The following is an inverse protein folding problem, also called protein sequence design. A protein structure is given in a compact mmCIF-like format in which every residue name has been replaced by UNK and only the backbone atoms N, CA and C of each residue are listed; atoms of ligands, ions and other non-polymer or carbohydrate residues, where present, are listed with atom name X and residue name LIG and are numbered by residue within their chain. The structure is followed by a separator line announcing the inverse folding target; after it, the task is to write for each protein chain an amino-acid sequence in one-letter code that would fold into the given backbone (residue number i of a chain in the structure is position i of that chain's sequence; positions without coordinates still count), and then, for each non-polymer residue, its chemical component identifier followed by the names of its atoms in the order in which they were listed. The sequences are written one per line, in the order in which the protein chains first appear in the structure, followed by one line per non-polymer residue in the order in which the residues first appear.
data_IF_049781634567
#
_entry.id   IF_049781634567
#
_cell.length_a   1.000
_cell.length_b   1.000
_cell.length_c   1.000
_cell.angle_alpha   90.00
_cell.angle_beta   90.00
_cell.angle_gamma   90.00
#
_symmetry.space_group_name_H-M   'P 1'
#
loop_
_entity.id
_entity.type
_entity.pdbx_description
1 polymer ?
#
# COMPACT_ATOMS: atom_id res chain seq x y z
N UNK A 1 26.78 14.63 3.71
CA UNK A 1 26.92 14.42 4.75
C UNK A 1 26.37 13.26 5.13
N UNK A 2 27.04 12.32 5.75
CA UNK A 2 26.95 10.94 5.88
C UNK A 2 26.41 10.05 6.86
N UNK A 3 26.07 9.09 7.17
CA UNK A 3 25.93 8.25 7.80
C UNK A 3 25.37 7.04 7.33
N UNK A 4 25.09 5.46 8.78
CA UNK A 4 25.73 4.60 7.99
C UNK A 4 25.08 3.15 7.74
N UNK A 5 24.68 2.23 6.76
CA UNK A 5 24.09 0.89 7.00
C UNK A 5 22.82 0.86 8.03
N UNK A 6 21.54 1.20 7.12
CA UNK A 6 20.21 0.69 7.54
C UNK A 6 19.67 0.93 6.31
N UNK A 7 18.26 -0.29 6.08
CA UNK A 7 17.44 -0.83 4.87
C UNK A 7 16.56 -0.06 4.54
N UNK A 8 17.17 -0.14 3.34
CA UNK A 8 16.51 0.84 2.12
C UNK A 8 15.01 0.17 1.94
N UNK A 9 14.21 0.69 3.23
CA UNK A 9 12.43 0.47 2.85
C UNK A 9 11.76 0.92 3.65
N UNK A 10 10.29 1.04 3.48
CA UNK A 10 8.73 1.24 4.38
C UNK A 10 8.33 -0.11 5.15
N UNK A 11 9.12 -1.17 5.10
CA UNK A 11 8.70 -2.39 5.44
C UNK A 11 8.23 -2.40 7.18
N UNK A 12 7.24 -3.04 7.44
CA UNK A 12 6.24 -2.93 8.89
C UNK A 12 6.01 -4.31 8.51
N UNK A 13 6.09 -4.92 9.73
CA UNK A 13 5.56 -6.33 10.17
C UNK A 13 4.70 -6.67 11.19
N UNK A 14 3.66 -7.47 10.82
CA UNK A 14 2.31 -7.48 12.19
C UNK A 14 1.31 -6.51 12.01
N UNK A 15 0.41 -6.95 12.55
CA UNK A 15 -1.21 -5.95 12.24
C UNK A 15 -1.02 -4.90 13.28
N UNK A 16 -0.25 -4.51 14.48
CA UNK A 16 -0.07 -3.05 15.19
C UNK A 16 0.95 -2.14 14.19
N UNK A 17 2.02 -2.65 13.47
CA UNK A 17 2.56 -2.29 12.81
C UNK A 17 2.38 -1.93 11.44
N UNK A 18 1.61 -2.27 10.99
CA UNK A 18 0.54 -2.16 10.02
C UNK A 18 -0.21 -1.29 9.76
N UNK A 19 -1.07 -1.51 11.03
CA UNK A 19 -1.51 0.17 11.94
C UNK A 19 -1.29 1.44 11.74
N UNK A 20 -0.26 1.32 12.50
CA UNK A 20 0.32 2.43 13.33
C UNK A 20 0.87 3.22 11.73
N UNK A 21 1.39 2.38 10.35
CA UNK A 21 1.67 2.48 8.95
C UNK A 21 0.61 3.69 8.37
N UNK A 22 -0.64 2.49 8.65
CA UNK A 22 -1.52 3.11 7.72
C UNK A 22 -2.49 4.70 8.12
N UNK A 23 -2.06 4.42 9.81
CA UNK A 23 -2.83 5.73 10.24
C UNK A 23 -1.85 7.24 10.02
N UNK A 24 -0.55 6.47 10.07
CA UNK A 24 0.41 7.34 9.35
C UNK A 24 0.66 8.25 8.63
N UNK A 25 -0.27 7.34 7.83
CA UNK A 25 -0.65 7.70 6.19
C UNK A 25 -1.46 8.67 5.58
N UNK A 26 -2.62 7.99 6.30
CA UNK A 26 -3.77 8.65 6.75
C UNK A 26 -4.30 9.92 7.48
N UNK A 27 -2.94 10.74 8.75
CA UNK A 27 -2.66 11.66 9.37
C UNK A 27 -1.96 12.52 8.14
N UNK A 28 -0.65 12.22 7.58
CA UNK A 28 -0.29 12.47 6.38
C UNK A 28 -1.06 13.29 5.15
N UNK A 29 -2.23 12.30 5.27
CA UNK A 29 -2.78 13.07 3.36
C UNK A 29 -4.38 12.94 4.10
N UNK A 30 -4.96 14.33 4.82
CA UNK A 30 -6.33 14.06 5.50
C UNK A 30 -7.36 14.00 4.16
N UNK A 31 -8.16 13.23 4.57
CA UNK A 31 -9.44 13.18 3.17
C UNK A 31 -9.23 12.79 1.69
N UNK A 32 -8.25 12.37 1.80
CA UNK A 32 -7.76 11.21 0.73
C UNK A 32 -8.31 9.80 0.84
N UNK A 33 -8.05 9.04 -0.29
CA UNK A 33 -8.78 7.26 -0.17
C UNK A 33 -7.79 7.13 -1.08
N UNK A 34 -7.71 5.45 -0.82
CA UNK A 34 -7.35 5.01 -1.77
C UNK A 34 -8.45 4.05 -2.51
N UNK A 35 -8.91 4.38 -3.93
CA UNK A 35 -9.60 3.75 -5.21
C UNK A 35 -8.71 2.80 -5.78
N UNK A 36 -9.53 1.37 -5.88
CA UNK A 36 -9.10 0.21 -6.73
C UNK A 36 -9.56 0.31 -8.15
N UNK A 37 -8.71 0.17 -9.03
CA UNK A 37 -8.85 0.89 -10.51
C UNK A 37 -9.35 -0.56 -11.24
N UNK A 38 -8.22 -1.80 -10.61
CA UNK A 38 -8.76 -3.12 -11.20
C UNK A 38 -7.39 -4.05 -10.69
N UNK A 39 -8.93 -5.85 -10.27
CA UNK A 39 -7.74 -6.60 -9.55
C UNK A 39 -7.53 -7.99 -10.74
N UNK A 40 -6.64 -8.31 -11.22
CA UNK A 40 -5.65 -9.46 -11.63
C UNK A 40 -5.58 -10.44 -10.20
N UNK A 41 -6.34 -11.50 -10.11
CA UNK A 41 -6.10 -13.00 -8.85
C UNK A 41 -5.81 -14.06 -9.61
N UNK A 42 -4.85 -14.73 -8.59
CA UNK A 42 -4.38 -16.26 -9.25
C UNK A 42 -3.99 -16.91 -8.13
N UNK A 43 -4.93 -17.67 -7.90
CA UNK A 43 -4.36 -18.67 -6.82
C UNK A 43 -4.64 -17.93 -5.35
N UNK A 44 -3.70 -17.86 -4.52
CA UNK A 44 -3.70 -16.94 -3.30
C UNK A 44 -3.08 -15.67 -3.32
N UNK A 45 -2.50 -15.03 -4.61
CA UNK A 45 -1.97 -13.78 -5.10
C UNK A 45 -3.64 -12.95 -5.83
N UNK A 46 -3.20 -11.77 -5.28
CA UNK A 46 -3.25 -10.54 -6.20
C UNK A 46 -2.86 -9.40 -6.73
N UNK A 47 -2.80 -9.05 -7.65
CA UNK A 47 -2.13 -7.91 -8.23
C UNK A 47 -3.61 -6.67 -8.11
N UNK A 48 -3.71 -5.63 -7.61
CA UNK A 48 -4.58 -4.08 -7.77
C UNK A 48 -3.68 -3.09 -8.48
N UNK A 49 -3.97 -2.66 -9.31
CA UNK A 49 -3.91 -1.44 -9.87
C UNK A 49 -4.72 -0.41 -9.09
N UNK A 50 -4.22 0.91 -8.62
CA UNK A 50 -5.05 1.44 -7.74
C UNK A 50 -4.60 3.00 -7.77
N UNK A 51 -5.56 4.47 -7.21
CA UNK A 51 -6.02 5.41 -7.13
C UNK A 51 -5.63 5.98 -5.63
N UNK A 52 -4.42 6.84 -5.51
CA UNK A 52 -4.90 7.56 -4.49
C UNK A 52 -5.31 8.91 -4.54
N UNK A 53 -6.87 9.24 -4.18
CA UNK A 53 -7.67 10.10 -4.88
C UNK A 53 -7.61 11.55 -3.87
N UNK A 54 -7.71 12.64 -4.09
CA UNK A 54 -8.00 13.80 -2.97
C UNK A 54 -9.45 13.97 -2.89
N UNK A 55 -9.57 14.88 -1.66
CA UNK A 55 -10.95 14.92 -1.32
C UNK A 55 -12.13 15.45 -2.68
N UNK A 56 -11.42 16.26 -3.55
CA UNK A 56 -11.75 16.84 -5.20
C UNK A 56 -12.30 15.30 -5.70
N UNK A 57 -12.17 14.29 -5.04
CA UNK A 57 -11.88 13.04 -6.16
C UNK A 57 -11.05 13.10 -7.26
N UNK A 58 -9.75 13.55 -7.50
CA UNK A 58 -8.77 13.81 -8.83
C UNK A 58 -7.82 12.82 -7.88
N UNK A 59 -7.20 12.22 -9.00
CA UNK A 59 -5.91 10.97 -8.74
C UNK A 59 -4.87 11.83 -8.14
N UNK A 60 -4.10 11.60 -7.29
CA UNK A 60 -3.07 12.13 -6.36
C UNK A 60 -1.86 11.40 -7.32
N UNK A 61 -2.12 10.03 -6.54
CA UNK A 61 -0.93 9.34 -7.12
C UNK A 61 -1.26 7.85 -7.76
N UNK A 62 -0.99 7.32 -8.28
CA UNK A 62 -1.17 6.24 -8.79
C UNK A 62 0.03 4.82 -8.53
N UNK A 63 -0.68 3.85 -8.38
CA UNK A 63 0.47 2.16 -7.96
C UNK A 63 0.09 0.51 -8.21
N UNK A 64 0.56 0.20 -8.03
CA UNK A 64 0.55 -1.32 -8.03
C UNK A 64 0.42 -1.85 -6.88
N UNK A 65 -0.17 -2.86 -6.64
CA UNK A 65 -0.09 -3.34 -4.84
C UNK A 65 -0.34 -4.56 -5.37
N UNK A 66 0.90 -5.79 -5.09
CA UNK A 66 0.30 -7.06 -4.71
C UNK A 66 0.52 -7.70 -3.19
N UNK A 67 -0.77 -8.90 -3.64
CA UNK A 67 -0.81 -9.26 -1.94
C UNK A 67 -0.63 -10.92 -1.97
N UNK A 68 -0.44 -11.67 -0.85
CA UNK A 68 -1.13 -12.88 -0.70
C UNK A 68 -1.86 -13.20 0.21
N UNK A 69 -2.53 -14.12 -0.08
CA UNK A 69 -4.01 -14.59 0.82
C UNK A 69 -4.24 -15.70 0.95
N UNK A 70 -3.97 -16.77 2.02
CA UNK A 70 -4.07 -18.10 2.22
C UNK A 70 -5.45 -18.40 2.89
N UNK A 71 -5.94 -19.54 2.12
CA UNK A 71 -7.45 -20.16 2.41
C UNK A 71 -7.47 -19.88 3.53
N UNK A 72 -8.56 -19.17 4.26
CA UNK A 72 -9.06 -18.85 5.49
C UNK A 72 -8.26 -18.28 6.29
N UNK A 73 -7.08 -17.58 5.87
CA UNK A 73 -5.95 -16.59 6.67
C UNK A 73 -5.96 -15.44 6.22
N UNK A 74 -5.90 -14.40 6.99
CA UNK A 74 -5.94 -12.66 7.06
C UNK A 74 -4.69 -12.85 5.64
N UNK A 75 -4.43 -11.84 5.34
CA UNK A 75 -3.68 -10.85 4.49
C UNK A 75 -1.92 -11.60 5.00
N UNK A 76 -1.40 -12.20 4.13
CA UNK A 76 0.02 -12.87 4.74
C UNK A 76 0.98 -12.04 4.05
N UNK A 77 0.97 -11.24 3.11
CA UNK A 77 2.09 -10.20 2.66
C UNK A 77 1.58 -9.58 1.70
N UNK A 78 1.97 -8.16 1.67
CA UNK A 78 1.62 -6.86 0.64
C UNK A 78 2.86 -6.17 0.25
N UNK A 79 3.13 -6.13 -0.84
CA UNK A 79 4.09 -4.77 -1.59
C UNK A 79 3.92 -4.34 -2.62
N UNK A 80 3.78 -3.08 -1.77
CA UNK A 80 3.76 -2.05 -3.38
C UNK A 80 4.41 -0.63 -3.77
N UNK A 81 3.53 -0.64 -5.30
CA UNK A 81 5.17 0.36 -5.63
C UNK A 81 4.06 1.39 -6.59
N UNK A 82 5.01 2.84 -6.17
CA UNK A 82 4.02 4.13 -6.93
C UNK A 82 4.36 3.68 -8.39
N UNK A 83 4.07 4.44 -9.25
CA UNK A 83 4.25 4.54 -10.70
C UNK A 83 4.40 6.08 -10.68
N UNK A 84 5.89 6.27 -11.43
CA UNK A 84 6.02 7.87 -11.98
C UNK A 84 4.75 8.53 -12.24
N UNK A 85 4.61 10.06 -12.20
CA UNK A 85 4.01 10.82 -12.68
C UNK A 85 4.07 11.25 -14.18
#
# INVERSE_FOLDING_TARGET
MTSPTGTWGTGVAGPAALDAYMNGFAAAFPGHRFRIEGVHDHHDHSLARWAQVGPDGQAFMTGIGSSAVRRGNPLTDVTGFFLPA
#
